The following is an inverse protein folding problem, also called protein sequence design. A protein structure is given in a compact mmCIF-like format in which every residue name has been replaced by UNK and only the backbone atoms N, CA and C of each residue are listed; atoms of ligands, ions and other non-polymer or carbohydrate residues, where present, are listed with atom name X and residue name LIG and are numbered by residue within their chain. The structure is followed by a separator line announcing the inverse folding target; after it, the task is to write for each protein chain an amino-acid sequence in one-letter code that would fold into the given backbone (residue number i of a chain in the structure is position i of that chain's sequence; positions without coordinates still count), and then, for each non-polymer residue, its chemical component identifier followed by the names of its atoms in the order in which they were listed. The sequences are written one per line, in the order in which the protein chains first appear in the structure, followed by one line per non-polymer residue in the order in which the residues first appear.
data_IF_941956072960
#
_entry.id   IF_941956072960
#
_cell.length_a   1.000
_cell.length_b   1.000
_cell.length_c   1.000
_cell.angle_alpha   90.00
_cell.angle_beta   90.00
_cell.angle_gamma   90.00
#
_symmetry.space_group_name_H-M   'P 1'
#
loop_
_entity.id
_entity.type
_entity.pdbx_description
1 polymer ?
#
# COMPACT_ATOMS: atom_id res chain seq x y z
N UNK A 1 5.18 -2.45 -10.06
CA UNK A 1 3.91 -3.16 -10.39
C UNK A 1 3.24 -2.51 -9.19
N UNK A 2 1.57 -2.91 -9.43
CA UNK A 2 0.41 -2.38 -8.51
C UNK A 2 0.00 -3.44 -7.90
N UNK A 3 -0.89 -3.70 -6.70
CA UNK A 3 -1.73 -4.28 -6.32
C UNK A 3 -2.72 -3.41 -5.41
N UNK A 4 -4.04 -3.54 -5.32
CA UNK A 4 -4.87 -2.48 -5.18
C UNK A 4 -6.02 -3.52 -3.96
N UNK A 5 -6.00 -3.36 -2.58
CA UNK A 5 -6.42 -4.26 -1.99
C UNK A 5 -8.33 -3.11 -1.02
N UNK A 6 -9.12 -3.78 -0.54
CA UNK A 6 -9.57 -2.42 -0.27
C UNK A 6 -9.10 -1.79 0.77
N UNK A 7 -7.90 -2.41 2.15
CA UNK A 7 -7.74 -1.93 2.66
C UNK A 7 -6.75 -0.34 2.45
N UNK A 8 -6.13 -1.03 1.66
CA UNK A 8 -4.25 -0.25 0.62
C UNK A 8 -3.69 -0.38 -0.90
N UNK A 9 -3.20 -0.05 -1.03
CA UNK A 9 -2.67 -0.35 -2.19
C UNK A 9 -1.20 -0.36 -2.20
N UNK A 10 -0.56 -2.19 -2.18
CA UNK A 10 0.80 -1.76 -2.54
C UNK A 10 1.51 -1.65 -3.62
N UNK A 11 2.70 -1.02 -3.40
CA UNK A 11 3.19 -0.93 -5.30
C UNK A 11 4.94 -1.64 -4.96
N UNK A 12 5.03 -2.09 -5.55
CA UNK A 12 6.59 -2.70 -5.51
C UNK A 12 7.16 -2.25 -6.91
N UNK A 13 8.57 -1.70 -6.48
CA UNK A 13 9.72 -1.35 -7.56
C UNK A 13 10.63 -2.36 -7.86
N UNK A 14 10.51 -2.94 -8.45
CA UNK A 14 11.32 -4.33 -8.99
C UNK A 14 13.03 -3.46 -9.13
N UNK A 15 12.74 -2.20 -9.88
CA UNK A 15 14.48 -1.63 -10.66
C UNK A 15 15.33 -0.61 -9.55
N UNK A 16 14.66 -0.81 -8.33
CA UNK A 16 15.41 -0.12 -7.12
C UNK A 16 17.03 -0.65 -7.29
N UNK A 17 18.19 0.28 -7.09
CA UNK A 17 19.57 0.35 -6.81
C UNK A 17 19.71 -0.91 -6.27
N UNK A 18 21.02 -1.85 -6.39
CA UNK A 18 21.80 -2.76 -5.67
C UNK A 18 21.36 -2.82 -4.75
N UNK A 19 20.19 -3.39 -3.68
CA UNK A 19 20.22 -3.64 -2.17
C UNK A 19 21.40 -4.69 -2.16
N UNK A 20 22.05 -4.21 -1.33
CA UNK A 20 22.35 -5.36 -0.58
C UNK A 20 21.22 -6.53 0.50
N UNK A 21 21.39 -7.66 0.19
CA UNK A 21 20.07 -8.70 0.26
C UNK A 21 19.82 -8.12 1.96
N UNK A 22 20.52 -7.52 2.86
CA UNK A 22 20.21 -7.41 3.78
C UNK A 22 18.65 -5.98 4.25
N UNK A 23 18.74 -5.10 3.18
CA UNK A 23 17.62 -4.16 3.72
C UNK A 23 16.70 -4.04 2.69
N UNK A 24 15.52 -5.00 3.46
CA UNK A 24 14.35 -4.91 2.32
C UNK A 24 13.95 -3.49 2.33
N UNK A 25 13.37 -2.75 1.60
CA UNK A 25 12.92 -1.11 1.53
C UNK A 25 11.63 -1.29 1.78
N UNK A 26 10.95 0.03 2.71
CA UNK A 26 9.44 -0.19 2.56
C UNK A 26 9.15 1.51 2.97
N UNK A 27 7.91 1.64 2.49
CA UNK A 27 7.53 2.63 2.45
C UNK A 27 5.76 2.95 2.85
N UNK A 28 5.26 3.70 4.11
CA UNK A 28 3.79 4.12 3.87
C UNK A 28 3.63 5.67 3.69
N UNK A 29 2.55 5.24 3.19
CA UNK A 29 1.74 6.36 2.67
C UNK A 29 0.30 6.74 3.41
N UNK A 30 -0.14 7.72 4.05
CA UNK A 30 -1.59 7.84 4.63
C UNK A 30 -1.76 9.36 4.35
N UNK A 31 -2.86 9.11 3.22
CA UNK A 31 -3.82 10.74 2.80
C UNK A 31 -4.28 11.58 3.99
N UNK A 32 -4.77 12.53 3.84
CA UNK A 32 -5.12 13.41 4.64
C UNK A 32 -6.83 13.06 5.05
N UNK A 33 -7.27 12.72 3.58
CA UNK A 33 -8.29 12.14 3.37
C UNK A 33 -9.03 11.02 4.24
N UNK A 34 -7.66 10.41 4.98
CA UNK A 34 -8.29 8.93 5.92
C UNK A 34 -8.90 9.60 7.36
N UNK A 35 -8.61 10.94 7.39
CA UNK A 35 -8.88 11.18 8.84
C UNK A 35 -7.49 12.18 9.33
N UNK A 36 -8.09 12.39 10.86
CA UNK A 36 -7.46 13.34 11.93
C UNK A 36 -6.16 12.76 11.85
N UNK A 37 -4.59 13.72 12.11
CA UNK A 37 -3.61 12.88 12.47
C UNK A 37 -3.03 11.93 13.26
N UNK A 38 -3.94 11.76 14.38
CA UNK A 38 -4.37 10.64 15.24
C UNK A 38 -4.72 8.91 14.36
N UNK A 39 -5.80 9.21 13.58
CA UNK A 39 -6.10 8.35 12.47
C UNK A 39 -4.99 7.68 11.85
N UNK A 40 -4.23 8.57 11.04
CA UNK A 40 -3.26 8.75 10.09
C UNK A 40 -2.48 8.05 10.74
N UNK A 41 -1.73 8.71 11.92
CA UNK A 41 -0.60 8.02 12.85
C UNK A 41 -0.84 6.83 13.16
N UNK A 42 -2.38 5.71 13.68
CA UNK A 42 -1.62 5.23 13.96
C UNK A 42 -2.45 4.08 12.64
N UNK A 43 -2.86 4.38 11.64
CA UNK A 43 -2.90 3.77 10.69
C UNK A 43 -1.29 3.42 10.05
N UNK A 44 -0.52 4.85 10.22
CA UNK A 44 1.05 4.02 9.64
C UNK A 44 1.44 3.35 10.70
N UNK A 45 1.45 3.01 11.91
CA UNK A 45 2.02 2.16 13.19
C UNK A 45 1.42 0.52 12.61
N UNK A 46 0.46 0.67 12.04
CA UNK A 46 -0.16 -0.81 12.01
C UNK A 46 0.75 -1.19 10.68
N UNK A 47 0.58 -0.28 9.63
CA UNK A 47 1.50 -0.89 8.59
C UNK A 47 2.62 -0.84 8.25
N UNK A 48 3.49 -0.24 9.10
CA UNK A 48 4.63 -0.74 9.52
C UNK A 48 4.92 -1.60 10.61
N UNK A 49 4.18 -2.23 11.21
CA UNK A 49 3.87 -3.46 11.81
C UNK A 49 3.91 -4.81 10.87
N UNK A 50 3.05 -4.76 10.22
CA UNK A 50 2.52 -5.73 9.10
C UNK A 50 4.02 -5.89 8.40
N UNK A 51 4.43 -4.90 7.38
CA UNK A 51 5.11 -4.73 6.65
C UNK A 51 6.84 -5.79 7.25
N UNK A 52 6.87 -5.35 8.58
CA UNK A 52 8.19 -5.63 9.35
C UNK A 52 8.06 -6.99 9.49
N UNK A 53 6.81 -7.67 9.63
CA UNK A 53 6.83 -8.91 9.74
C UNK A 53 6.49 -9.95 8.80
N UNK A 54 5.60 -9.16 7.39
CA UNK A 54 5.26 -9.86 6.23
C UNK A 54 6.66 -10.14 5.26
N UNK A 55 7.19 -8.76 5.45
CA UNK A 55 8.78 -8.37 4.36
C UNK A 55 10.15 -9.65 4.03
N UNK A 56 10.38 -10.22 5.45
CA UNK A 56 11.14 -10.97 5.53
C UNK A 56 11.08 -12.72 5.23
N UNK A 57 9.26 -12.77 4.90
CA UNK A 57 8.68 -13.94 4.38
C UNK A 57 8.63 -14.38 3.20
N UNK A 58 7.82 -12.97 2.34
CA UNK A 58 7.41 -12.85 1.38
C UNK A 58 7.20 -11.81 0.23
N UNK A 59 8.65 -10.99 1.22
CA UNK A 59 8.95 -10.01 0.60
C UNK A 59 9.98 -10.24 -1.09
N UNK A 60 9.64 -9.42 -1.83
CA UNK A 60 10.45 -9.65 -2.75
C UNK A 60 12.16 -8.51 -2.64
N UNK A 61 13.24 -9.56 -3.28
CA UNK A 61 14.26 -8.99 -2.83
C UNK A 61 14.98 -8.03 -3.92
N UNK A 62 15.40 -6.96 -3.40
CA UNK A 62 16.07 -6.04 -4.32
C UNK A 62 14.93 -5.27 -4.49
N UNK A 63 13.60 -5.20 -4.34
CA UNK A 63 12.58 -4.17 -4.26
C UNK A 63 11.99 -3.21 -3.32
N UNK A 64 11.47 -2.20 -4.07
CA UNK A 64 11.29 -1.38 -2.88
C UNK A 64 9.59 -1.35 -2.56
N UNK A 65 9.38 -1.52 -1.42
CA UNK A 65 7.21 -2.06 -1.17
C UNK A 65 6.98 -0.60 -0.51
N UNK A 66 5.92 -0.22 -1.49
CA UNK A 66 5.07 1.26 -0.90
C UNK A 66 3.62 0.30 -0.61
N UNK A 67 3.59 0.82 1.15
CA UNK A 67 1.88 0.37 1.22
C UNK A 67 1.43 2.13 1.17
N UNK A 68 0.46 2.45 0.25
CA UNK A 68 -0.50 3.64 0.34
C UNK A 68 -2.09 2.94 1.06
N UNK A 69 -2.46 3.82 2.09
CA UNK A 69 -3.36 3.71 3.02
C UNK A 69 -5.00 3.90 2.03
N UNK A 70 -6.31 3.22 2.28
CA UNK A 70 -7.26 3.60 1.77
C UNK A 70 -8.20 3.42 3.08
N UNK A 71 -9.61 4.56 2.68
CA UNK A 71 -10.49 4.64 3.77
C UNK A 71 -10.52 3.13 4.20
N UNK A 72 -11.04 2.56 3.64
CA UNK A 72 -11.20 1.11 4.05
C UNK A 72 -10.35 0.14 4.61
N UNK A 73 -9.38 0.66 4.99
CA UNK A 73 -7.80 0.08 5.81
C UNK A 73 -8.49 1.18 7.08
N UNK A 74 -9.71 1.78 7.54
CA UNK A 74 -9.34 2.23 9.11
C UNK A 74 -9.68 1.64 9.88
N UNK A 75 -11.13 0.81 9.90
CA UNK A 75 -11.83 0.00 10.66
C UNK A 75 -11.36 -1.15 10.72
N UNK A 76 -10.54 -1.24 9.83
CA UNK A 76 -10.15 -3.16 9.24
C UNK A 76 -9.63 -3.75 10.47
N UNK A 77 -10.26 -4.68 10.34
CA UNK A 77 -9.26 -6.00 11.44
C UNK A 77 -7.50 -6.21 10.82
N UNK A 78 -7.23 -5.83 12.17
CA UNK A 78 -5.30 -6.19 11.85
C UNK A 78 -5.21 -7.70 10.85
N UNK A 79 -5.96 -8.85 11.63
CA UNK A 79 -5.33 -9.87 11.08
C UNK A 79 -5.98 -9.85 9.39
N UNK A 80 -7.16 -9.43 8.91
CA UNK A 80 -7.58 -9.02 7.72
C UNK A 80 -6.47 -8.44 7.02
N UNK A 81 -6.17 -7.31 7.76
CA UNK A 81 -4.95 -6.56 6.73
C UNK A 81 -3.63 -7.58 6.65
N UNK A 82 -3.43 -8.41 7.47
CA UNK A 82 -2.07 -9.03 7.07
C UNK A 82 -2.27 -10.14 5.97
N UNK A 83 -3.46 -10.76 6.55
CA UNK A 83 -4.32 -11.99 5.25
C UNK A 83 -3.74 -11.38 3.71
N UNK A 84 -4.69 -10.06 4.05
CA UNK A 84 -4.42 -9.29 2.13
C UNK A 84 -3.28 -9.01 1.84
N UNK A 85 -2.33 -8.09 3.06
CA UNK A 85 -1.04 -8.12 2.35
C UNK A 85 -0.26 -9.34 1.67
N UNK A 86 -0.65 -10.26 3.14
CA UNK A 86 0.35 -11.69 2.38
C UNK A 86 -0.65 -12.19 0.38
N UNK A 87 -2.03 -12.11 0.45
CA UNK A 87 -2.11 -12.58 -1.05
C UNK A 87 -1.13 -11.63 -1.69
N UNK A 88 -1.66 -9.90 -1.19
CA UNK A 88 -0.79 -8.88 -2.20
C UNK A 88 0.92 -9.08 -2.13
N UNK A 89 1.08 -9.69 -1.73
CA UNK A 89 2.93 -9.70 -1.94
C UNK A 89 2.84 -11.43 -3.11
N UNK A 90 2.13 -12.10 -2.67
CA UNK A 90 2.21 -13.36 -3.50
C UNK A 90 1.82 -13.03 -4.96
N UNK A 91 0.92 -12.08 -5.23
CA UNK A 91 0.66 -11.65 -6.36
C UNK A 91 1.85 -10.61 -7.18
N UNK A 92 2.34 -10.16 -6.43
CA UNK A 92 2.99 -9.03 -6.73
C UNK A 92 4.70 -10.02 -7.04
N UNK A 93 5.04 -11.37 -6.32
CA UNK A 93 5.95 -12.16 -6.17
C UNK A 93 5.67 -12.67 -8.06
N UNK A 94 4.33 -13.26 -8.35
CA UNK A 94 4.09 -14.06 -9.61
C UNK A 94 3.90 -12.94 -10.97
N UNK A 95 4.06 -11.81 -10.61
CA UNK A 95 4.05 -10.53 -11.62
C UNK A 95 2.30 -10.32 -12.03
N UNK A 96 1.26 -10.42 -11.03
CA UNK A 96 0.00 -10.74 -11.43
C UNK A 96 -0.33 -9.14 -10.35
N UNK A 97 0.31 -7.58 -11.25
CA UNK A 97 -0.61 -6.83 -10.88
C UNK A 97 -1.99 -6.21 -11.49
N UNK A 98 -2.48 -5.77 -10.76
CA UNK A 98 -3.76 -4.62 -10.82
C UNK A 98 -3.51 -3.31 -11.73
N UNK A 99 -4.25 -3.56 -13.16
CA UNK A 99 -4.30 -2.34 -13.61
C UNK A 99 -4.29 -0.89 -13.31
N UNK A 100 -3.54 -0.18 -13.88
CA UNK A 100 -3.88 1.24 -13.03
C UNK A 100 -5.30 1.71 -13.41
N UNK A 101 -6.46 2.18 -12.56
CA UNK A 101 -7.58 2.68 -12.56
C UNK A 101 -7.56 3.49 -14.17
N UNK A 102 -8.07 3.38 -15.17
CA UNK A 102 -8.60 3.75 -16.27
C UNK A 102 -8.76 5.03 -15.84
N UNK A 103 -8.20 6.03 -16.25
CA UNK A 103 -8.54 7.75 -15.50
C UNK A 103 -10.11 7.84 -15.99
N UNK A 104 -10.79 7.69 -15.25
CA UNK A 104 -12.44 7.74 -15.79
C UNK A 104 -11.93 9.63 -16.08
N UNK A 105 -13.01 10.44 -17.60
CA UNK A 105 -13.06 11.28 -17.83
C UNK A 105 -13.07 12.63 -16.88
N UNK A 106 -12.71 13.55 -17.20
CA UNK A 106 -12.62 14.81 -17.03
C UNK A 106 -13.66 15.04 -15.65
N UNK A 107 -13.08 15.12 -14.45
CA UNK A 107 -13.95 15.65 -13.34
C UNK A 107 -15.24 16.71 -13.63
N UNK A 108 -16.06 17.14 -13.97
CA UNK A 108 -16.88 18.08 -14.09
C UNK A 108 -16.61 19.01 -13.23
N UNK A 109 -15.96 20.38 -13.30
CA UNK A 109 -15.40 21.11 -12.04
C UNK A 109 -16.83 21.58 -11.64
N UNK A 110 -17.46 21.39 -10.76
CA UNK A 110 -18.69 22.03 -9.78
C UNK A 110 -18.46 22.85 -8.92
N UNK A 111 -18.12 24.26 -9.68
CA UNK A 111 -17.85 26.23 -9.03
C UNK A 111 -19.39 26.21 -8.25
N UNK A 112 -19.10 25.86 -7.12
CA UNK A 112 -20.53 25.93 -6.36
C UNK A 112 -20.09 28.12 -6.29
N UNK A 113 -20.65 28.72 -6.81
CA UNK A 113 -20.93 30.39 -6.35
C UNK A 113 -21.91 30.50 -5.20
N UNK A 114 -21.40 31.21 -4.23
CA UNK A 114 -21.99 32.57 -3.53
C UNK A 114 -20.67 33.17 -3.02
#
# INVERSE_FOLDING_TARGET
MRVARPGFVLLVNRESAPADEADMRFGVTVTKKIGNAVVRNRMKRRFRALLREALPQAGIAGADHVMIGREGGVERDFAALRDELAVALSRAAEGKGDPPRKRGGPRAHHGRGK
#
